data_IF_489991308568
#
_entry.id   IF_489991308568
#
_cell.length_a   1.000
_cell.length_b   1.000
_cell.length_c   1.000
_cell.angle_alpha   90.00
_cell.angle_beta   90.00
_cell.angle_gamma   90.00
#
_symmetry.space_group_name_H-M   'P 1'
#
loop_
_entity.id
_entity.type
_entity.pdbx_description
1 polymer ?
#
# COMPACT_ATOMS: atom_id res chain seq x y z
N UNK A 1 10.57 4.60 19.00
CA UNK A 1 9.31 4.61 18.24
C UNK A 1 8.80 2.98 18.11
N UNK A 2 8.00 2.96 18.43
CA UNK A 2 7.32 0.73 17.83
C UNK A 2 7.22 0.52 16.44
N UNK A 3 8.03 -0.42 16.12
CA UNK A 3 7.73 -0.55 14.90
C UNK A 3 6.45 -0.55 13.94
N UNK A 4 5.48 -0.29 14.70
CA UNK A 4 4.43 -0.44 13.95
C UNK A 4 3.88 1.23 13.93
N UNK A 5 4.62 2.04 14.82
CA UNK A 5 4.39 3.39 14.61
C UNK A 5 5.29 4.02 13.23
N UNK A 6 6.38 3.22 13.47
CA UNK A 6 7.18 3.65 11.69
C UNK A 6 6.05 3.26 10.69
N UNK A 7 5.68 1.61 10.30
CA UNK A 7 4.88 1.07 9.46
C UNK A 7 3.95 1.98 9.39
N UNK A 8 3.08 2.73 10.10
CA UNK A 8 1.94 3.66 9.94
C UNK A 8 2.79 5.04 9.31
N UNK A 9 3.06 5.69 9.91
CA UNK A 9 4.27 7.25 9.03
C UNK A 9 4.35 6.28 7.83
N UNK A 10 5.22 5.68 7.59
CA UNK A 10 5.44 5.02 6.16
C UNK A 10 4.08 5.72 5.43
N UNK A 11 3.02 4.47 5.38
CA UNK A 11 2.06 4.33 4.61
C UNK A 11 1.13 5.40 4.79
N UNK A 12 1.44 6.58 5.56
CA UNK A 12 0.84 7.61 5.72
C UNK A 12 1.77 8.75 4.58
N UNK A 13 2.89 9.11 4.84
CA UNK A 13 3.77 9.76 3.37
C UNK A 13 3.48 8.99 2.25
N UNK A 14 2.70 7.57 2.21
CA UNK A 14 2.72 7.16 0.76
C UNK A 14 1.26 7.50 0.28
N UNK A 15 0.02 7.50 1.23
CA UNK A 15 -1.33 7.86 0.97
C UNK A 15 -1.05 9.55 0.54
N UNK A 16 -0.23 10.44 1.39
CA UNK A 16 -0.34 11.73 1.21
C UNK A 16 -0.07 11.86 -0.61
N UNK A 17 1.50 11.47 -0.96
CA UNK A 17 2.08 11.34 -2.01
C UNK A 17 0.83 10.32 -2.59
N UNK A 18 0.47 9.45 -3.07
CA UNK A 18 -0.57 9.35 -4.00
C UNK A 18 -1.76 9.91 -4.15
N UNK A 19 -2.55 10.23 -2.84
CA UNK A 19 -3.84 11.62 -3.41
C UNK A 19 -3.01 12.90 -3.76
N UNK A 20 -1.67 13.58 -3.88
CA UNK A 20 -1.16 14.38 -4.30
C UNK A 20 -1.25 14.32 -6.16
N UNK A 21 -0.31 12.78 -6.32
CA UNK A 21 -0.34 12.51 -7.31
C UNK A 21 -1.46 12.68 -8.56
N UNK A 22 -2.75 11.60 -7.80
CA UNK A 22 -3.74 11.53 -8.77
C UNK A 22 -4.77 12.91 -8.88
N UNK A 23 -4.54 13.92 -8.08
CA UNK A 23 -5.47 15.13 -8.07
C UNK A 23 -4.55 15.92 -8.71
N UNK A 24 -2.97 16.20 -9.09
CA UNK A 24 -2.43 16.79 -9.31
C UNK A 24 -2.17 16.67 -11.13
N UNK A 25 -2.59 15.04 -11.38
CA UNK A 25 -1.77 14.01 -12.13
C UNK A 25 0.05 13.81 -12.23
N UNK A 26 0.42 14.17 -11.16
CA UNK A 26 2.13 13.89 -11.23
C UNK A 26 2.30 12.82 -10.74
N UNK A 27 2.46 12.05 -12.20
CA UNK A 27 2.95 10.19 -12.01
C UNK A 27 4.17 10.13 -11.22
N UNK A 28 5.37 11.07 -11.43
CA UNK A 28 6.51 10.81 -10.38
C UNK A 28 6.33 10.54 -9.01
N UNK A 29 5.07 11.11 -8.50
CA UNK A 29 4.73 11.26 -7.10
C UNK A 29 4.78 9.68 -6.53
N UNK A 30 3.60 8.66 -7.38
CA UNK A 30 3.38 7.61 -7.25
C UNK A 30 4.64 6.63 -7.24
N UNK A 31 5.81 6.59 -7.90
CA UNK A 31 7.15 6.22 -7.76
C UNK A 31 7.57 6.35 -6.45
N UNK A 32 7.48 7.58 -6.07
CA UNK A 32 8.40 8.07 -4.66
C UNK A 32 7.11 7.62 -3.61
N UNK A 33 5.90 7.43 -3.63
CA UNK A 33 4.70 7.14 -2.75
C UNK A 33 5.12 5.60 -2.24
N UNK A 34 4.89 4.68 -3.91
CA UNK A 34 5.58 3.45 -3.76
C UNK A 34 6.94 3.07 -2.81
N UNK A 35 7.95 3.52 -2.57
CA UNK A 35 9.01 3.54 -2.25
C UNK A 35 8.34 3.28 -0.38
N UNK A 36 8.21 4.24 -0.13
CA UNK A 36 7.35 4.51 1.32
C UNK A 36 6.37 3.28 1.71
N UNK A 37 5.55 3.15 0.49
CA UNK A 37 4.26 2.14 0.92
C UNK A 37 5.56 0.27 0.77
N UNK A 38 6.39 0.24 0.19
CA UNK A 38 7.33 -0.97 0.18
C UNK A 38 8.21 -0.92 1.60
N UNK A 39 8.22 0.13 2.28
CA UNK A 39 9.87 0.31 2.87
C UNK A 39 9.64 -0.38 4.34
N UNK A 40 8.12 -0.53 4.67
CA UNK A 40 7.93 -1.38 5.88
C UNK A 40 8.38 -3.07 6.00
N UNK A 41 7.92 -3.56 4.69
CA UNK A 41 8.22 -4.80 4.24
C UNK A 41 10.09 -5.71 4.30
N UNK A 42 10.73 -5.26 3.19
CA UNK A 42 12.23 -5.18 3.72
C UNK A 42 12.75 -4.64 5.17
N UNK A 43 11.85 -4.46 5.61
CA UNK A 43 12.74 -3.87 7.04
C UNK A 43 12.40 -4.18 8.54
N UNK A 44 11.27 -5.33 8.28
CA UNK A 44 11.12 -6.49 8.98
C UNK A 44 10.25 -5.85 10.28
N UNK A 45 9.54 -4.76 10.44
CA UNK A 45 8.76 -4.21 10.72
C UNK A 45 7.43 -4.62 11.16
N UNK A 46 6.94 -5.69 10.04
CA UNK A 46 5.47 -6.23 10.31
C UNK A 46 6.04 -7.22 10.72
N UNK A 47 7.02 -8.10 11.35
CA UNK A 47 7.26 -9.58 12.00
C UNK A 47 5.96 -10.31 12.55
N UNK A 48 5.57 -11.07 12.32
CA UNK A 48 4.44 -11.57 13.34
C UNK A 48 5.12 -12.49 14.54
N UNK A 49 4.94 -12.20 15.55
CA UNK A 49 5.31 -13.12 16.85
C UNK A 49 4.62 -14.20 17.57
N UNK A 50 3.24 -14.51 17.25
CA UNK A 50 2.40 -15.44 17.27
C UNK A 50 2.27 -16.75 16.17
N UNK A 51 3.32 -17.95 16.62
CA UNK A 51 3.08 -19.45 15.89
C UNK A 51 1.34 -19.61 15.74
N UNK A 52 0.43 -19.37 16.56
CA UNK A 52 -1.01 -20.01 16.37
C UNK A 52 -1.78 -18.63 15.34
N UNK A 53 -1.66 -17.69 15.48
CA UNK A 53 -2.03 -16.54 14.58
C UNK A 53 -1.60 -16.45 13.01
N UNK A 54 -0.37 -17.28 13.13
CA UNK A 54 -0.05 -17.14 11.59
C UNK A 54 -0.54 -17.74 10.66
N UNK A 55 -1.46 -18.36 10.65
CA UNK A 55 -2.09 -19.43 9.41
C UNK A 55 -3.26 -18.60 9.09
N UNK A 56 -4.20 -18.00 10.09
CA UNK A 56 -5.59 -17.30 9.29
C UNK A 56 -4.59 -15.73 9.10
N UNK A 57 -3.72 -15.13 9.78
CA UNK A 57 -2.86 -13.73 9.28
C UNK A 57 -2.31 -13.98 8.26
N UNK A 58 -1.34 -15.01 7.47
CA UNK A 58 -0.67 -15.71 6.74
C UNK A 58 -1.88 -15.45 5.15
N UNK A 59 -3.21 -15.90 5.30
CA UNK A 59 -4.51 -15.90 4.55
C UNK A 59 -4.74 -14.30 4.18
N UNK A 60 -4.63 -13.70 5.27
CA UNK A 60 -4.92 -11.67 5.22
C UNK A 60 -3.62 -11.13 4.29
N UNK A 61 -2.39 -11.35 4.70
CA UNK A 61 -0.94 -11.19 4.62
C UNK A 61 -1.14 -11.15 2.68
N UNK A 62 -1.54 -12.60 2.12
CA UNK A 62 -1.63 -13.04 0.46
C UNK A 62 -2.47 -12.15 -0.01
N UNK A 63 -3.93 -11.89 0.89
CA UNK A 63 -5.03 -10.74 0.49
C UNK A 63 -4.10 -9.40 0.00
N UNK A 64 -3.76 -8.95 1.07
CA UNK A 64 -3.16 -7.59 1.19
C UNK A 64 -2.13 -7.65 -0.03
N UNK A 65 -1.03 -8.32 -0.29
CA UNK A 65 -0.33 -8.44 -1.13
C UNK A 65 -0.66 -8.66 -2.78
N UNK A 66 -1.85 -9.30 -2.60
CA UNK A 66 -2.80 -9.18 -4.41
C UNK A 66 -3.37 -8.01 -4.19
N UNK A 67 -3.85 -7.73 -3.21
CA UNK A 67 -4.64 -6.33 -3.40
C UNK A 67 -4.11 -5.13 -3.67
N UNK A 68 -2.66 -5.27 -3.23
CA UNK A 68 -1.68 -4.28 -3.50
C UNK A 68 -1.19 -4.41 -4.96
N UNK A 69 -1.04 -5.51 -5.67
CA UNK A 69 -0.32 -5.74 -6.76
C UNK A 69 -1.16 -5.30 -7.57
N UNK A 70 -2.71 -5.29 -7.45
CA UNK A 70 -3.60 -4.74 -8.80
C UNK A 70 -3.57 -3.38 -7.72
N UNK A 71 -3.65 -2.92 -7.44
CA UNK A 71 -3.40 -1.03 -6.92
C UNK A 71 -2.26 -1.09 -8.11
N UNK A 72 -1.08 -1.70 -7.93
CA UNK A 72 0.19 -0.79 -9.05
C UNK A 72 -0.39 -1.52 -10.06
N UNK A 73 -0.86 -2.29 -10.59
CA UNK A 73 -1.29 -2.49 -12.04
C UNK A 73 -1.92 -1.86 -12.70
N UNK A 74 -3.41 -0.78 -12.15
CA UNK A 74 -3.69 1.11 -12.07
C UNK A 74 -2.81 1.53 -12.46
N UNK A 75 -1.96 1.95 -11.35
CA UNK A 75 -0.72 2.46 -11.52
C UNK A 75 -0.31 2.69 -13.12
N UNK A 76 0.30 1.22 -12.93
CA UNK A 76 1.58 1.16 -14.45
C UNK A 76 0.67 1.72 -15.44
N UNK A 77 -1.13 0.95 -15.39
CA UNK A 77 -1.62 1.26 -16.67
C UNK A 77 -2.05 2.57 -17.22
N UNK A 78 -2.03 3.38 -15.82
CA UNK A 78 -2.19 5.28 -16.09
C UNK A 78 -1.22 5.75 -16.36
N UNK A 79 0.11 5.34 -16.02
CA UNK A 79 1.50 6.05 -16.94
C UNK A 79 1.50 6.10 -17.99
N UNK A 80 0.80 5.13 -18.96
CA UNK A 80 1.16 5.05 -20.39
C UNK A 80 -0.20 5.46 -20.65
N UNK A 81 -1.72 5.08 -20.08
CA UNK A 81 -3.15 5.30 -21.00
C UNK A 81 -3.25 6.31 -19.70
N UNK A 82 -3.99 7.66 -20.72
CA UNK A 82 -4.23 8.62 -20.30
C UNK A 82 -5.62 9.25 -19.35
N UNK A 83 -6.26 7.77 -19.27
CA UNK A 83 -7.18 7.29 -18.61
C UNK A 83 -7.55 8.19 -17.53
N UNK A 84 -8.58 9.09 -16.94
CA UNK A 84 -8.69 9.20 -15.71
C UNK A 84 -9.16 8.23 -14.71
N UNK A 85 -10.18 7.26 -15.06
CA UNK A 85 -10.71 6.50 -14.58
C UNK A 85 -9.30 5.60 -13.68
N UNK A 86 -8.21 5.27 -14.01
CA UNK A 86 -7.07 4.32 -14.12
C UNK A 86 -6.42 5.04 -12.58
N UNK A 87 -6.56 6.51 -12.28
CA UNK A 87 -5.85 6.83 -11.66
C UNK A 87 -6.60 7.21 -10.03
N UNK A 88 -7.85 6.64 -10.21
CA UNK A 88 -9.40 6.79 -9.38
C UNK A 88 -8.80 5.52 -8.47
N UNK A 89 -9.19 4.66 -9.71
CA UNK A 89 -9.34 2.79 -9.06
C UNK A 89 -7.40 2.70 -8.46
N UNK A 90 -6.83 2.95 -8.81
CA UNK A 90 -5.45 2.91 -8.69
C UNK A 90 -5.84 3.29 -6.93
N UNK A 91 -5.68 4.79 -6.37
CA UNK A 91 -6.32 5.19 -5.12
C UNK A 91 -7.20 4.13 -4.15
N UNK A 92 -7.81 3.65 -5.12
CA UNK A 92 -9.17 2.77 -3.78
C UNK A 92 -8.40 2.03 -3.73
N UNK A 93 -7.97 0.99 -4.63
CA UNK A 93 -7.52 -0.06 -4.20
C UNK A 93 -6.43 -0.17 -3.42
N UNK A 94 -5.69 0.59 -3.49
CA UNK A 94 -4.67 0.74 -2.85
C UNK A 94 -4.91 1.13 -0.91
N UNK A 95 -6.12 2.17 -1.13
CA UNK A 95 -6.85 2.55 0.04
C UNK A 95 -7.38 0.97 0.16
N UNK A 96 -8.03 0.20 0.08
CA UNK A 96 -8.33 -1.12 0.36
C UNK A 96 -7.25 -2.11 0.71
N UNK A 97 -6.11 -2.15 0.17
CA UNK A 97 -5.13 -2.50 0.41
C UNK A 97 -4.31 -1.85 2.14
N UNK A 98 -4.46 -1.17 2.43
CA UNK A 98 -4.31 -0.42 3.38
C UNK A 98 -4.99 -0.60 4.68
N UNK A 99 -6.62 -0.79 4.32
CA UNK A 99 -7.19 -0.88 5.26
C UNK A 99 -6.68 -2.85 5.67
N UNK A 100 -7.20 -3.80 4.64
CA UNK A 100 -6.65 -5.10 4.96
C UNK A 100 -5.25 -4.96 5.75
N UNK A 101 -4.17 -4.35 5.55
CA UNK A 101 -3.04 -4.30 6.12
C UNK A 101 -3.64 -3.67 7.90
N UNK A 102 -4.18 -2.81 8.25
CA UNK A 102 -4.34 -2.56 9.77
C UNK A 102 -5.21 -3.47 10.53
N UNK A 103 -6.22 -4.51 9.55
CA UNK A 103 -7.02 -5.78 10.02
C UNK A 103 -5.79 -6.76 10.58
N UNK A 104 -5.17 -6.81 9.41
CA UNK A 104 -3.46 -7.88 9.54
C UNK A 104 -2.92 -7.35 11.39
N UNK A 105 -2.70 -6.25 11.40
CA UNK A 105 -2.23 -5.83 12.79
C UNK A 105 -2.51 -5.63 13.91
N UNK A 106 -3.74 -5.46 13.90
CA UNK A 106 -4.74 -5.85 14.80
C UNK A 106 -4.71 -7.42 15.60
#
# INVERSE_FOLDING_TARGET
MSNRNKTMICVTIAGLLFIIAVILDLKYLVIIGAIFDWLPLPTGWMKMEDEEKKKIKKGLVFLHVLVTLVAYLFAVLWFFIPLTILKFLFLEIWWLAVMFGVFITQ
#
